data_IF_073064576396
#
_entry.id   IF_073064576396
#
_cell.length_a   1.000
_cell.length_b   1.000
_cell.length_c   1.000
_cell.angle_alpha   90.00
_cell.angle_beta   90.00
_cell.angle_gamma   90.00
#
_symmetry.space_group_name_H-M   'P 1'
#
loop_
_entity.id
_entity.type
_entity.pdbx_description
1 polymer ?
2 polymer ?
3 water ?
#
# COMPACT_ATOMS: atom_id res chain seq x y z
N UNK A 23 -3.25 16.45 -30.81
CA UNK A 23 -3.66 17.29 -29.69
C UNK A 23 -4.65 16.59 -28.77
N UNK A 24 -4.48 15.28 -28.59
CA UNK A 24 -5.41 14.47 -27.83
C UNK A 24 -4.67 13.64 -26.79
N UNK A 25 -5.44 13.06 -25.88
CA UNK A 25 -4.93 11.98 -25.05
C UNK A 25 -4.71 10.75 -25.94
N UNK A 26 -3.85 9.82 -25.51
CA UNK A 26 -3.58 8.65 -26.36
C UNK A 26 -4.81 7.78 -26.54
N UNK A 27 -4.89 7.15 -27.70
CA UNK A 27 -6.01 6.30 -28.07
C UNK A 27 -5.54 4.85 -28.01
N UNK A 28 -6.30 4.02 -27.29
CA UNK A 28 -5.92 2.63 -27.06
C UNK A 28 -6.94 1.69 -27.69
N UNK A 29 -6.45 0.50 -28.08
CA UNK A 29 -7.32 -0.55 -28.57
C UNK A 29 -8.32 -0.92 -27.47
N UNK A 30 -9.60 -0.87 -27.80
CA UNK A 30 -10.64 -0.87 -26.78
C UNK A 30 -10.69 -2.19 -26.00
N UNK A 31 -10.48 -3.31 -26.68
CA UNK A 31 -10.72 -4.60 -26.04
C UNK A 31 -9.75 -4.93 -24.92
N UNK A 32 -8.50 -4.45 -25.02
CA UNK A 32 -7.44 -4.97 -24.16
C UNK A 32 -7.05 -3.95 -23.08
N UNK A 33 -6.55 -4.42 -21.93
CA UNK A 33 -6.35 -5.83 -21.58
C UNK A 33 -7.66 -6.56 -21.27
N UNK A 34 -7.68 -7.87 -21.51
CA UNK A 34 -8.85 -8.69 -21.28
C UNK A 34 -8.69 -9.47 -19.98
N UNK A 35 -9.80 -9.63 -19.26
CA UNK A 35 -9.77 -10.36 -18.00
C UNK A 35 -9.32 -11.80 -18.23
N UNK A 36 -8.23 -12.17 -17.57
CA UNK A 36 -7.58 -13.46 -17.78
C UNK A 36 -7.66 -14.30 -16.51
N UNK A 37 -7.88 -15.60 -16.68
CA UNK A 37 -7.89 -16.56 -15.59
C UNK A 37 -6.75 -17.55 -15.79
N UNK A 38 -5.95 -17.74 -14.74
CA UNK A 38 -4.80 -18.63 -14.80
C UNK A 38 -4.71 -19.43 -13.50
N UNK A 39 -4.04 -20.57 -13.58
CA UNK A 39 -3.78 -21.39 -12.42
C UNK A 39 -2.43 -21.01 -11.83
N UNK A 40 -2.24 -21.31 -10.55
CA UNK A 40 -0.95 -21.04 -9.91
C UNK A 40 0.11 -21.93 -10.53
N UNK A 41 1.35 -21.43 -10.51
CA UNK A 41 2.45 -22.13 -11.14
C UNK A 41 2.50 -22.01 -12.65
N UNK A 42 1.43 -21.54 -13.29
CA UNK A 42 1.42 -21.33 -14.73
C UNK A 42 1.93 -19.93 -15.06
N UNK A 43 2.00 -19.63 -16.34
CA UNK A 43 2.45 -18.33 -16.82
C UNK A 43 1.27 -17.55 -17.41
N UNK A 44 1.42 -16.23 -17.44
CA UNK A 44 0.35 -15.33 -17.84
C UNK A 44 0.93 -14.24 -18.74
N UNK A 45 0.17 -13.83 -19.75
CA UNK A 45 0.54 -12.74 -20.65
C UNK A 45 -0.63 -11.78 -20.78
N UNK A 46 -0.38 -10.50 -20.49
CA UNK A 46 -1.38 -9.44 -20.59
C UNK A 46 -1.02 -8.51 -21.75
N UNK A 47 -2.03 -8.10 -22.50
CA UNK A 47 -1.82 -7.39 -23.76
C UNK A 47 -2.30 -5.95 -23.67
N UNK A 48 -1.60 -5.08 -24.42
CA UNK A 48 -1.98 -3.68 -24.60
C UNK A 48 -1.58 -3.28 -26.00
N UNK A 49 -2.42 -2.47 -26.65
CA UNK A 49 -2.19 -2.03 -28.03
C UNK A 49 -2.41 -0.53 -28.11
N UNK A 50 -1.35 0.21 -28.37
CA UNK A 50 -1.39 1.66 -28.49
C UNK A 50 -1.49 2.05 -29.96
N UNK A 51 -2.36 3.00 -30.26
CA UNK A 51 -2.57 3.51 -31.62
C UNK A 51 -2.20 4.98 -31.62
N UNK A 52 -0.94 5.27 -31.95
CA UNK A 52 -0.47 6.66 -31.97
C UNK A 52 0.79 6.80 -32.83
N UNK A 56 3.87 9.26 -25.89
CA UNK A 56 3.11 8.03 -25.71
C UNK A 56 3.93 6.93 -25.03
N UNK A 57 4.10 7.04 -23.71
CA UNK A 57 4.78 6.02 -22.92
C UNK A 57 3.75 5.09 -22.27
N UNK A 58 4.22 3.89 -21.95
CA UNK A 58 3.37 2.83 -21.40
C UNK A 58 4.00 2.35 -20.10
N UNK A 59 3.17 2.22 -19.06
CA UNK A 59 3.59 1.57 -17.83
C UNK A 59 2.39 0.80 -17.26
N UNK A 60 2.63 -0.44 -16.88
CA UNK A 60 1.60 -1.27 -16.28
C UNK A 60 1.56 -1.07 -14.78
N UNK A 61 0.40 -1.34 -14.19
CA UNK A 61 0.22 -1.17 -12.76
C UNK A 61 -0.62 -2.30 -12.19
N UNK A 62 -0.37 -2.59 -10.92
CA UNK A 62 -1.18 -3.52 -10.14
C UNK A 62 -1.84 -2.75 -9.01
N UNK A 63 -3.04 -3.16 -8.67
CA UNK A 63 -3.77 -2.55 -7.57
C UNK A 63 -3.54 -3.37 -6.31
N UNK A 64 -2.82 -2.78 -5.35
CA UNK A 64 -2.37 -3.49 -4.16
C UNK A 64 -3.49 -3.47 -3.13
N UNK A 65 -3.81 -4.62 -2.56
CA UNK A 65 -4.84 -4.75 -1.53
C UNK A 65 -4.14 -4.90 -0.19
N UNK A 66 -4.35 -3.92 0.70
CA UNK A 66 -3.74 -3.89 2.02
C UNK A 66 -4.86 -4.03 3.04
N UNK A 67 -4.90 -5.17 3.72
CA UNK A 67 -5.91 -5.46 4.75
C UNK A 67 -7.32 -5.39 4.16
N UNK A 68 -7.50 -6.06 3.02
CA UNK A 68 -8.81 -6.12 2.39
C UNK A 68 -9.32 -4.83 1.80
N UNK A 69 -8.47 -3.82 1.68
CA UNK A 69 -8.87 -2.53 1.10
C UNK A 69 -7.79 -2.07 0.15
N UNK A 70 -8.15 -1.87 -1.11
CA UNK A 70 -7.22 -1.36 -2.12
C UNK A 70 -7.04 0.14 -2.02
N UNK A 71 -7.69 0.81 -1.08
CA UNK A 71 -7.62 2.26 -0.95
C UNK A 71 -6.96 2.65 0.36
N UNK A 72 -6.27 3.79 0.34
CA UNK A 72 -5.47 4.24 1.45
C UNK A 72 -6.25 5.05 2.48
N UNK A 73 -5.52 5.93 3.18
CA UNK A 73 -6.12 6.69 4.26
C UNK A 73 -7.04 7.78 3.70
N UNK A 74 -6.53 8.59 2.78
CA UNK A 74 -7.31 9.71 2.24
C UNK A 74 -8.31 9.30 1.18
N UNK A 75 -8.26 8.06 0.71
CA UNK A 75 -9.12 7.61 -0.36
C UNK A 75 -8.43 7.39 -1.70
N UNK A 76 -7.10 7.34 -1.71
CA UNK A 76 -6.31 7.07 -2.90
C UNK A 76 -5.98 5.59 -2.99
N UNK A 77 -5.87 5.05 -4.20
CA UNK A 77 -5.62 3.61 -4.34
C UNK A 77 -4.16 3.25 -4.20
N UNK A 78 -3.93 2.07 -3.64
CA UNK A 78 -2.60 1.46 -3.63
C UNK A 78 -2.32 0.94 -5.02
N UNK A 79 -1.43 1.61 -5.76
CA UNK A 79 -1.12 1.22 -7.12
C UNK A 79 0.39 1.23 -7.30
N UNK A 80 0.92 0.20 -7.95
CA UNK A 80 2.35 -0.01 -8.08
C UNK A 80 2.70 -0.18 -9.56
N UNK A 81 3.78 0.46 -10.00
CA UNK A 81 4.21 0.35 -11.39
C UNK A 81 5.01 -0.94 -11.54
N UNK A 82 4.69 -1.70 -12.59
CA UNK A 82 5.30 -3.01 -12.84
C UNK A 82 6.38 -2.99 -13.91
N UNK A 83 6.14 -2.29 -15.02
CA UNK A 83 7.09 -2.22 -16.10
C UNK A 83 6.89 -0.91 -16.85
N UNK A 84 7.72 -0.68 -17.86
CA UNK A 84 7.61 0.53 -18.67
C UNK A 84 7.90 0.24 -20.14
N UNK A 92 2.24 -4.79 -30.38
CA UNK A 92 1.37 -4.87 -29.20
C UNK A 92 2.19 -4.99 -27.94
N UNK A 93 1.82 -4.24 -26.90
CA UNK A 93 2.55 -4.23 -25.65
C UNK A 93 2.08 -5.39 -24.78
N UNK A 94 2.99 -6.33 -24.53
CA UNK A 94 2.69 -7.49 -23.69
C UNK A 94 3.46 -7.36 -22.39
N UNK A 95 2.89 -7.94 -21.33
CA UNK A 95 3.54 -8.04 -20.03
C UNK A 95 3.62 -9.51 -19.68
N UNK A 96 4.84 -10.02 -19.48
CA UNK A 96 5.03 -11.42 -19.14
C UNK A 96 4.89 -11.62 -17.64
N UNK A 97 4.07 -12.59 -17.25
CA UNK A 97 3.90 -12.98 -15.85
C UNK A 97 4.18 -14.47 -15.74
N UNK A 98 5.30 -14.82 -15.12
CA UNK A 98 5.72 -16.21 -14.96
C UNK A 98 5.52 -16.65 -13.52
N UNK A 99 5.05 -17.88 -13.35
CA UNK A 99 4.86 -18.50 -12.04
C UNK A 99 3.99 -17.60 -11.14
N UNK A 100 2.74 -17.44 -11.55
CA UNK A 100 1.83 -16.56 -10.83
C UNK A 100 1.44 -17.19 -9.50
N UNK A 101 1.34 -16.36 -8.47
CA UNK A 101 0.96 -16.78 -7.13
C UNK A 101 -0.35 -16.10 -6.75
N UNK A 102 -0.82 -16.39 -5.52
CA UNK A 102 -2.08 -15.83 -5.06
C UNK A 102 -2.01 -14.31 -4.95
N UNK A 103 -0.86 -13.78 -4.54
CA UNK A 103 -0.69 -12.33 -4.44
C UNK A 103 -0.56 -11.67 -5.80
N UNK A 104 -0.41 -12.44 -6.88
CA UNK A 104 -0.24 -11.87 -8.20
C UNK A 104 -1.57 -11.47 -8.85
N UNK A 105 -2.68 -12.06 -8.41
CA UNK A 105 -3.96 -11.72 -8.98
C UNK A 105 -4.42 -10.35 -8.50
N UNK A 106 -5.43 -9.81 -9.17
CA UNK A 106 -5.98 -8.52 -8.84
C UNK A 106 -6.23 -7.73 -10.11
N UNK A 107 -6.27 -6.41 -9.96
CA UNK A 107 -6.54 -5.51 -11.07
C UNK A 107 -5.24 -5.02 -11.67
N UNK A 108 -5.11 -5.15 -12.99
CA UNK A 108 -3.98 -4.63 -13.73
C UNK A 108 -4.45 -3.54 -14.68
N UNK A 109 -3.60 -2.55 -14.91
CA UNK A 109 -3.97 -1.37 -15.68
C UNK A 109 -2.84 -1.00 -16.63
N UNK A 110 -3.22 -0.50 -17.80
CA UNK A 110 -2.29 -0.05 -18.83
C UNK A 110 -2.38 1.47 -18.94
N UNK A 111 -1.33 2.17 -18.51
CA UNK A 111 -1.30 3.63 -18.55
C UNK A 111 -0.56 4.10 -19.78
N UNK A 112 -1.28 4.73 -20.71
CA UNK A 112 -0.71 5.47 -21.81
C UNK A 112 -0.97 6.95 -21.59
N UNK A 113 0.04 7.77 -21.88
CA UNK A 113 -0.09 9.20 -21.69
C UNK A 113 0.81 9.96 -22.64
N UNK A 114 0.44 11.22 -22.87
CA UNK A 114 1.23 12.11 -23.71
C UNK A 114 1.15 13.51 -23.12
N UNK A 115 1.47 14.51 -23.95
CA UNK A 115 1.50 15.89 -23.48
C UNK A 115 0.12 16.36 -23.05
N UNK A 116 -0.94 15.83 -23.66
CA UNK A 116 -2.29 16.30 -23.38
C UNK A 116 -2.90 15.60 -22.17
N UNK A 117 -2.86 14.28 -22.12
CA UNK A 117 -3.48 13.57 -21.02
C UNK A 117 -3.14 12.11 -21.02
N UNK A 118 -4.02 11.32 -20.41
CA UNK A 118 -3.79 9.89 -20.23
C UNK A 118 -5.06 9.11 -20.59
N UNK A 119 -4.86 7.83 -20.87
CA UNK A 119 -5.95 6.89 -21.14
C UNK A 119 -5.57 5.54 -20.55
N UNK A 120 -6.55 4.87 -19.94
CA UNK A 120 -6.26 3.63 -19.24
C UNK A 120 -7.44 2.67 -19.36
N UNK A 121 -7.11 1.39 -19.56
CA UNK A 121 -8.09 0.30 -19.54
C UNK A 121 -7.61 -0.76 -18.57
N UNK A 122 -8.52 -1.26 -17.74
CA UNK A 122 -8.17 -2.17 -16.66
C UNK A 122 -8.76 -3.56 -16.92
N UNK A 123 -8.03 -4.58 -16.44
CA UNK A 123 -8.49 -5.95 -16.48
C UNK A 123 -8.14 -6.61 -15.16
N UNK A 124 -8.85 -7.70 -14.85
CA UNK A 124 -8.68 -8.40 -13.58
C UNK A 124 -8.16 -9.81 -13.83
N UNK A 125 -7.15 -10.20 -13.07
CA UNK A 125 -6.54 -11.52 -13.18
C UNK A 125 -7.05 -12.42 -12.05
N UNK A 126 -7.21 -13.71 -12.38
CA UNK A 126 -7.72 -14.70 -11.44
C UNK A 126 -6.73 -15.84 -11.33
N UNK A 127 -6.35 -16.19 -10.09
CA UNK A 127 -5.42 -17.27 -9.82
C UNK A 127 -6.18 -18.42 -9.17
N UNK A 128 -5.89 -19.65 -9.61
CA UNK A 128 -6.58 -20.83 -9.13
C UNK A 128 -5.55 -21.87 -8.64
N UNK A 129 -5.70 -22.38 -7.44
CA UNK A 129 -4.81 -23.47 -6.99
C UNK A 129 -5.21 -24.79 -7.61
N UNK A 130 -4.40 -25.81 -7.32
CA UNK A 130 -4.64 -27.16 -7.83
C UNK A 130 -5.08 -28.10 -6.71
N UNK B 3 -16.49 16.89 -12.13
CA UNK B 3 -16.80 17.75 -13.26
C UNK B 3 -15.80 18.86 -13.44
N UNK B 4 -16.11 20.04 -12.89
CA UNK B 4 -15.19 21.18 -12.98
C UNK B 4 -13.87 20.88 -12.28
N UNK B 5 -13.89 20.05 -11.24
CA UNK B 5 -12.65 19.65 -10.59
C UNK B 5 -11.81 18.76 -11.51
N UNK B 6 -12.48 17.94 -12.33
CA UNK B 6 -11.74 17.09 -13.26
C UNK B 6 -11.01 17.91 -14.31
N UNK B 7 -11.49 19.12 -14.60
CA UNK B 7 -10.82 19.98 -15.56
C UNK B 7 -9.54 20.58 -14.97
N UNK B 8 -9.59 20.98 -13.69
CA UNK B 8 -8.40 21.53 -13.05
C UNK B 8 -7.31 20.47 -12.92
N UNK B 9 -7.69 19.19 -12.82
CA UNK B 9 -6.70 18.13 -12.74
C UNK B 9 -5.89 18.05 -14.04
N UNK B 10 -6.58 17.96 -15.18
CA UNK B 10 -5.89 17.93 -16.46
C UNK B 10 -5.12 19.22 -16.69
N UNK B 11 -5.61 20.34 -16.17
CA UNK B 11 -4.86 21.59 -16.27
C UNK B 11 -3.56 21.53 -15.48
N UNK B 12 -3.60 20.96 -14.28
CA UNK B 12 -2.38 20.81 -13.48
C UNK B 12 -1.43 19.82 -14.14
N UNK B 13 -1.97 18.73 -14.70
CA UNK B 13 -1.13 17.73 -15.35
C UNK B 13 -0.38 18.33 -16.55
N UNK B 14 -1.12 19.00 -17.44
CA UNK B 14 -0.48 19.58 -18.62
C UNK B 14 0.50 20.68 -18.22
N UNK B 15 0.14 21.49 -17.22
CA UNK B 15 1.08 22.49 -16.72
C UNK B 15 2.30 21.85 -16.09
N UNK B 16 2.13 20.67 -15.47
CA UNK B 16 3.26 19.97 -14.90
C UNK B 16 4.05 19.23 -15.96
N UNK B 17 3.38 18.63 -16.94
CA UNK B 17 4.08 17.97 -18.02
C UNK B 17 5.02 18.93 -18.74
N UNK B 18 4.51 20.11 -19.10
CA UNK B 18 5.34 21.10 -19.78
C UNK B 18 6.52 21.51 -18.93
N UNK B 19 6.31 21.70 -17.63
CA UNK B 19 7.40 22.15 -16.76
C UNK B 19 8.42 21.04 -16.53
N UNK B 20 7.96 19.81 -16.40
CA UNK B 20 8.88 18.70 -16.12
C UNK B 20 9.84 18.50 -17.28
N UNK B 21 9.32 18.50 -18.51
CA UNK B 21 10.05 18.12 -19.72
C UNK B 21 10.81 19.30 -20.32
N UNK B 22 10.86 20.43 -19.61
CA UNK B 22 11.66 21.59 -20.00
C UNK B 22 12.69 21.95 -18.93
N UNK B 23 12.97 21.03 -18.00
CA UNK B 23 13.92 21.26 -16.92
C UNK B 23 15.11 20.33 -17.09
N UNK B 24 16.33 20.85 -17.28
CA UNK B 24 17.48 19.94 -17.43
C UNK B 24 17.95 19.35 -16.12
N UNK B 25 17.63 19.97 -14.99
CA UNK B 25 18.10 19.54 -13.68
C UNK B 25 17.23 18.40 -13.19
N UNK B 26 17.79 17.18 -13.20
CA UNK B 26 17.01 16.01 -12.83
C UNK B 26 16.49 16.08 -11.40
N UNK B 27 17.20 16.79 -10.52
CA UNK B 27 16.72 16.95 -9.15
C UNK B 27 15.56 17.92 -9.08
N UNK B 28 15.57 18.97 -9.90
CA UNK B 28 14.46 19.91 -9.93
C UNK B 28 13.20 19.31 -10.53
N UNK B 29 13.34 18.29 -11.37
CA UNK B 29 12.16 17.62 -11.92
C UNK B 29 11.37 16.90 -10.84
N UNK B 30 12.07 16.29 -9.87
CA UNK B 30 11.39 15.64 -8.76
C UNK B 30 10.67 16.66 -7.89
N UNK B 31 11.23 17.87 -7.75
CA UNK B 31 10.55 18.92 -7.00
C UNK B 31 9.27 19.36 -7.68
N UNK B 32 9.23 19.31 -9.02
CA UNK B 32 8.02 19.69 -9.74
C UNK B 32 6.94 18.63 -9.56
N UNK B 33 7.33 17.35 -9.54
CA UNK B 33 6.37 16.28 -9.27
C UNK B 33 5.76 16.45 -7.89
N UNK B 34 6.62 16.67 -6.89
CA UNK B 34 6.14 16.79 -5.51
C UNK B 34 5.17 17.97 -5.37
N UNK B 35 5.42 19.05 -6.10
CA UNK B 35 4.50 20.18 -6.09
C UNK B 35 3.18 19.81 -6.75
N UNK B 36 3.24 19.08 -7.87
CA UNK B 36 2.01 18.61 -8.52
C UNK B 36 1.35 17.51 -7.70
N UNK B 37 2.14 16.71 -6.99
CA UNK B 37 1.59 15.68 -6.10
C UNK B 37 0.65 16.30 -5.06
N UNK B 38 1.14 17.32 -4.33
CA UNK B 38 0.36 17.89 -3.26
C UNK B 38 -0.91 18.57 -3.79
N UNK B 39 -0.79 19.30 -4.91
CA UNK B 39 -1.95 19.98 -5.47
C UNK B 39 -2.99 18.98 -5.97
N UNK B 40 -2.54 17.94 -6.70
CA UNK B 40 -3.47 16.95 -7.24
C UNK B 40 -4.24 16.25 -6.12
N UNK B 41 -3.54 15.86 -5.06
CA UNK B 41 -4.21 15.25 -3.92
C UNK B 41 -5.16 16.22 -3.23
N UNK B 42 -4.94 17.53 -3.39
CA UNK B 42 -5.76 18.56 -2.77
C UNK B 42 -7.02 18.89 -3.55
N UNK B 43 -7.23 18.28 -4.71
CA UNK B 43 -8.38 18.57 -5.56
C UNK B 43 -9.37 17.41 -5.59
N UNK B 44 -8.90 16.22 -5.95
CA UNK B 44 -9.79 15.08 -6.19
C UNK B 44 -10.59 14.71 -4.95
N UNK B 45 -11.83 14.28 -5.18
CA UNK B 45 -12.74 13.93 -4.09
C UNK B 45 -13.52 12.64 -4.32
N UNK B 46 -13.59 12.12 -5.53
CA UNK B 46 -14.32 10.91 -5.84
C UNK B 46 -13.37 9.75 -6.10
N UNK B 47 -13.95 8.54 -6.20
CA UNK B 47 -13.13 7.35 -6.40
C UNK B 47 -12.44 7.40 -7.76
N UNK B 48 -13.18 7.77 -8.81
CA UNK B 48 -12.58 7.86 -10.14
C UNK B 48 -11.62 9.03 -10.24
N UNK B 49 -11.97 10.17 -9.64
CA UNK B 49 -11.08 11.33 -9.67
C UNK B 49 -9.81 11.08 -8.89
N UNK B 50 -9.91 10.42 -7.73
CA UNK B 50 -8.71 10.08 -6.96
C UNK B 50 -7.89 9.02 -7.67
N UNK B 51 -8.55 8.07 -8.32
CA UNK B 51 -7.84 7.09 -9.14
C UNK B 51 -7.16 7.77 -10.32
N UNK B 52 -7.74 8.85 -10.83
CA UNK B 52 -7.11 9.61 -11.91
C UNK B 52 -5.90 10.37 -11.39
N UNK B 53 -6.09 11.17 -10.33
CA UNK B 53 -4.99 11.96 -9.78
C UNK B 53 -3.81 11.09 -9.40
N UNK B 54 -4.06 9.85 -8.95
CA UNK B 54 -2.97 8.91 -8.72
C UNK B 54 -2.31 8.50 -10.04
N UNK B 55 -3.12 8.01 -10.98
CA UNK B 55 -2.59 7.52 -12.25
C UNK B 55 -1.70 8.56 -12.93
N UNK B 56 -2.09 9.83 -12.88
CA UNK B 56 -1.23 10.89 -13.40
C UNK B 56 0.12 10.86 -12.72
N UNK B 57 0.12 10.93 -11.38
CA UNK B 57 1.33 11.11 -10.59
C UNK B 57 2.42 10.11 -10.99
N UNK B 58 2.03 8.85 -11.20
CA UNK B 58 3.02 7.85 -11.60
C UNK B 58 3.53 8.08 -13.01
N UNK B 59 2.74 8.71 -13.87
CA UNK B 59 3.18 8.89 -15.26
C UNK B 59 4.16 10.05 -15.40
N UNK B 60 3.97 11.13 -14.64
CA UNK B 60 4.97 12.19 -14.65
C UNK B 60 6.33 11.68 -14.17
N UNK B 61 6.33 10.63 -13.34
CA UNK B 61 7.58 10.01 -12.94
C UNK B 61 8.25 9.27 -14.09
N UNK B 62 7.47 8.86 -15.10
CA UNK B 62 8.04 8.22 -16.28
C UNK B 62 8.75 9.21 -17.19
N UNK B 63 8.64 10.51 -16.94
CA UNK B 63 9.24 11.52 -17.79
C UNK B 63 10.74 11.62 -17.55
N UNK C 23 -1.49 -4.68 34.69
CA UNK C 23 -1.47 -3.23 34.63
C UNK C 23 -0.35 -2.70 33.75
N UNK C 24 0.25 -3.58 32.96
CA UNK C 24 1.40 -3.26 32.16
C UNK C 24 1.16 -3.63 30.70
N UNK C 25 1.93 -3.01 29.81
CA UNK C 25 1.98 -3.44 28.43
C UNK C 25 2.68 -4.80 28.36
N UNK C 26 2.41 -5.58 27.31
CA UNK C 26 3.05 -6.90 27.19
C UNK C 26 4.57 -6.81 27.17
N UNK C 27 5.21 -7.87 27.63
CA UNK C 27 6.66 -7.95 27.71
C UNK C 27 7.15 -8.92 26.64
N UNK C 28 8.12 -8.48 25.85
CA UNK C 28 8.65 -9.25 24.73
C UNK C 28 10.11 -9.61 24.98
N UNK C 29 10.47 -10.85 24.67
CA UNK C 29 11.87 -11.26 24.72
C UNK C 29 12.69 -10.46 23.72
N UNK C 30 13.78 -9.86 24.20
CA UNK C 30 14.61 -9.03 23.35
C UNK C 30 15.33 -9.87 22.30
N UNK C 31 15.51 -9.29 21.11
CA UNK C 31 16.17 -9.97 20.01
C UNK C 31 15.28 -10.81 19.15
N UNK C 32 14.01 -11.00 19.51
CA UNK C 32 13.08 -11.79 18.73
C UNK C 32 11.93 -10.91 18.26
N UNK C 33 11.68 -10.79 16.95
CA UNK C 33 12.38 -11.54 15.90
C UNK C 33 13.79 -11.01 15.60
N UNK C 34 14.63 -11.88 15.07
CA UNK C 34 15.99 -11.54 14.69
C UNK C 34 16.10 -11.45 13.18
N UNK C 35 16.99 -10.59 12.71
CA UNK C 35 17.19 -10.41 11.28
C UNK C 35 17.66 -11.71 10.64
N UNK C 36 16.93 -12.16 9.62
CA UNK C 36 17.20 -13.43 8.96
C UNK C 36 17.48 -13.22 7.49
N UNK C 37 18.44 -13.99 6.98
CA UNK C 37 18.82 -13.98 5.58
C UNK C 37 18.47 -15.33 4.97
N UNK C 38 17.68 -15.31 3.89
CA UNK C 38 17.20 -16.53 3.26
C UNK C 38 17.42 -16.44 1.75
N UNK C 39 17.26 -17.58 1.09
CA UNK C 39 17.44 -17.67 -0.36
C UNK C 39 16.08 -17.86 -1.01
N UNK C 40 16.03 -17.57 -2.32
CA UNK C 40 14.81 -17.76 -3.09
C UNK C 40 14.51 -19.25 -3.18
N UNK C 41 13.28 -19.62 -2.84
CA UNK C 41 12.89 -21.01 -2.75
C UNK C 41 13.05 -21.62 -1.38
N UNK C 42 13.93 -21.05 -0.54
CA UNK C 42 14.05 -21.50 0.83
C UNK C 42 12.86 -21.01 1.65
N UNK C 43 12.72 -21.58 2.83
CA UNK C 43 11.71 -21.14 3.79
C UNK C 43 12.40 -20.65 5.06
N UNK C 44 11.69 -19.86 5.85
CA UNK C 44 12.25 -19.21 7.01
C UNK C 44 11.21 -19.16 8.12
N UNK C 45 11.64 -19.47 9.35
CA UNK C 45 10.79 -19.39 10.52
C UNK C 45 11.14 -18.11 11.29
N UNK C 46 10.12 -17.35 11.67
CA UNK C 46 10.29 -16.10 12.40
C UNK C 46 9.79 -16.30 13.83
N UNK C 47 10.62 -15.93 14.80
CA UNK C 47 10.37 -16.24 16.20
C UNK C 47 9.88 -15.01 16.95
N UNK C 48 9.02 -15.24 17.94
CA UNK C 48 8.58 -14.21 18.86
C UNK C 48 8.19 -14.89 20.17
N UNK C 49 8.50 -14.24 21.28
CA UNK C 49 8.27 -14.79 22.61
C UNK C 49 7.58 -13.74 23.47
N UNK C 50 6.32 -14.00 23.80
CA UNK C 50 5.56 -13.13 24.70
C UNK C 50 5.69 -13.67 26.12
N UNK C 51 5.98 -12.78 27.07
CA UNK C 51 6.17 -13.19 28.45
C UNK C 51 4.98 -12.79 29.32
N UNK C 56 -2.82 -11.52 26.31
CA UNK C 56 -2.46 -10.85 25.06
C UNK C 56 -2.11 -11.84 23.94
N UNK C 57 -2.57 -11.55 22.73
CA UNK C 57 -2.32 -12.37 21.56
C UNK C 57 -1.36 -11.66 20.62
N UNK C 58 -0.88 -12.38 19.63
CA UNK C 58 0.17 -11.92 18.75
C UNK C 58 -0.42 -11.40 17.45
N UNK C 59 0.35 -10.57 16.76
CA UNK C 59 -0.06 -10.03 15.46
C UNK C 59 1.19 -9.82 14.62
N UNK C 60 1.34 -10.60 13.56
CA UNK C 60 2.51 -10.53 12.70
C UNK C 60 2.23 -9.55 11.55
N UNK C 61 3.01 -8.48 11.49
CA UNK C 61 2.86 -7.45 10.48
C UNK C 61 4.01 -7.48 9.48
N UNK C 62 3.73 -6.98 8.29
CA UNK C 62 4.73 -6.80 7.24
C UNK C 62 4.61 -5.38 6.70
N UNK C 63 5.75 -4.71 6.58
CA UNK C 63 5.80 -3.37 6.01
C UNK C 63 5.88 -3.48 4.49
N UNK C 64 4.98 -2.80 3.80
CA UNK C 64 4.78 -2.97 2.36
C UNK C 64 5.47 -1.82 1.63
N UNK C 65 6.29 -2.16 0.64
CA UNK C 65 7.00 -1.19 -0.18
C UNK C 65 6.21 -1.03 -1.47
N UNK C 66 5.66 0.17 -1.68
CA UNK C 66 4.88 0.49 -2.89
C UNK C 66 5.63 1.57 -3.64
N UNK C 67 6.11 1.24 -4.84
CA UNK C 67 6.84 2.18 -5.71
C UNK C 67 8.07 2.75 -5.01
N UNK C 68 8.73 1.92 -4.21
CA UNK C 68 9.95 2.32 -3.55
C UNK C 68 9.78 3.10 -2.27
N UNK C 69 8.58 3.12 -1.69
CA UNK C 69 8.33 3.81 -0.44
C UNK C 69 7.37 2.99 0.41
N UNK C 70 7.73 2.76 1.66
CA UNK C 70 6.88 2.03 2.59
C UNK C 70 5.95 2.96 3.37
N UNK C 71 5.76 4.19 2.91
CA UNK C 71 4.97 5.18 3.62
C UNK C 71 3.91 5.76 2.69
N UNK C 72 2.73 6.02 3.24
CA UNK C 72 1.58 6.46 2.47
C UNK C 72 1.61 7.94 2.13
N UNK C 73 0.44 8.45 1.77
CA UNK C 73 0.32 9.86 1.39
C UNK C 73 0.53 10.77 2.59
N UNK C 74 -0.11 10.46 3.71
CA UNK C 74 0.00 11.27 4.92
C UNK C 74 1.22 10.90 5.76
N UNK C 75 2.11 10.08 5.23
CA UNK C 75 3.27 9.65 6.00
C UNK C 75 3.05 8.43 6.86
N UNK C 76 1.91 7.74 6.71
CA UNK C 76 1.60 6.56 7.49
C UNK C 76 2.19 5.32 6.82
N UNK C 77 2.68 4.35 7.60
CA UNK C 77 3.36 3.20 6.99
C UNK C 77 2.38 2.24 6.34
N UNK C 78 2.85 1.60 5.27
CA UNK C 78 2.12 0.51 4.62
C UNK C 78 2.40 -0.75 5.43
N UNK C 79 1.47 -1.10 6.32
CA UNK C 79 1.63 -2.27 7.17
C UNK C 79 0.41 -3.16 7.01
N UNK C 80 0.65 -4.46 6.83
CA UNK C 80 -0.41 -5.43 6.58
C UNK C 80 -0.34 -6.55 7.61
N UNK C 81 -1.52 -6.96 8.10
CA UNK C 81 -1.61 -8.04 9.06
C UNK C 81 -1.56 -9.37 8.31
N UNK C 82 -0.67 -10.26 8.75
CA UNK C 82 -0.46 -11.55 8.09
C UNK C 82 -1.09 -12.72 8.85
N UNK C 83 -1.10 -12.66 10.18
CA UNK C 83 -1.56 -13.76 11.01
C UNK C 83 -1.80 -13.23 12.42
N UNK C 84 -2.83 -13.76 13.07
CA UNK C 84 -3.13 -13.37 14.45
C UNK C 84 -2.83 -14.52 15.41
N UNK C 92 6.63 -20.70 22.05
CA UNK C 92 7.17 -19.66 21.18
C UNK C 92 6.24 -19.43 19.99
N UNK C 93 6.18 -18.17 19.55
CA UNK C 93 5.36 -17.80 18.40
C UNK C 93 6.22 -17.88 17.15
N UNK C 94 5.96 -18.88 16.31
CA UNK C 94 6.73 -19.12 15.09
C UNK C 94 5.87 -18.71 13.89
N UNK C 95 6.43 -17.87 13.03
CA UNK C 95 5.79 -17.47 11.78
C UNK C 95 6.52 -18.16 10.63
N UNK C 96 5.81 -19.03 9.91
CA UNK C 96 6.40 -19.88 8.89
C UNK C 96 6.17 -19.26 7.52
N UNK C 97 7.26 -19.01 6.80
CA UNK C 97 7.22 -18.48 5.44
C UNK C 97 7.74 -19.55 4.50
N UNK C 98 6.84 -20.22 3.78
CA UNK C 98 7.22 -21.27 2.85
C UNK C 98 7.42 -20.70 1.45
N UNK C 99 8.38 -21.27 0.73
CA UNK C 99 8.77 -20.83 -0.61
C UNK C 99 8.93 -19.30 -0.64
N UNK C 100 9.99 -18.80 0.00
CA UNK C 100 10.16 -17.36 0.13
C UNK C 100 10.61 -16.78 -1.20
N UNK C 101 10.00 -15.66 -1.59
CA UNK C 101 10.32 -14.95 -2.82
C UNK C 101 10.76 -13.53 -2.50
N UNK C 102 11.28 -12.86 -3.52
CA UNK C 102 11.80 -11.51 -3.34
C UNK C 102 10.75 -10.52 -2.86
N UNK C 103 9.47 -10.82 -3.10
CA UNK C 103 8.41 -9.93 -2.63
C UNK C 103 8.21 -10.03 -1.11
N UNK C 104 8.55 -11.16 -0.52
CA UNK C 104 8.39 -11.34 0.92
C UNK C 104 9.48 -10.64 1.74
N UNK C 105 10.54 -10.17 1.10
CA UNK C 105 11.59 -9.45 1.82
C UNK C 105 11.05 -8.15 2.39
N UNK C 106 11.68 -7.69 3.45
CA UNK C 106 11.32 -6.44 4.08
C UNK C 106 11.32 -6.58 5.59
N UNK C 107 10.59 -5.68 6.24
CA UNK C 107 10.52 -5.61 7.69
C UNK C 107 9.31 -6.37 8.21
N UNK C 108 9.52 -7.15 9.25
CA UNK C 108 8.46 -7.90 9.92
C UNK C 108 8.40 -7.46 11.39
N UNK C 109 7.21 -7.08 11.84
CA UNK C 109 7.00 -6.57 13.19
C UNK C 109 6.09 -7.53 13.95
N UNK C 110 6.60 -8.06 15.07
CA UNK C 110 5.79 -8.89 15.97
C UNK C 110 5.09 -7.97 16.95
N UNK C 111 3.77 -7.93 16.87
CA UNK C 111 2.96 -6.99 17.64
C UNK C 111 2.18 -7.73 18.73
N UNK C 112 2.03 -7.08 19.87
CA UNK C 112 1.21 -7.59 20.97
C UNK C 112 0.71 -6.42 21.80
N UNK C 113 -0.46 -6.59 22.40
CA UNK C 113 -1.03 -5.52 23.19
C UNK C 113 -2.05 -6.06 24.18
N UNK C 114 -2.50 -5.16 25.04
CA UNK C 114 -3.53 -5.49 26.02
C UNK C 114 -4.32 -4.23 26.34
N UNK C 115 -5.02 -4.25 27.48
CA UNK C 115 -5.85 -3.10 27.85
C UNK C 115 -5.02 -1.84 28.03
N UNK C 116 -3.79 -1.99 28.54
CA UNK C 116 -2.98 -0.83 28.88
C UNK C 116 -2.32 -0.23 27.64
N UNK C 117 -1.71 -1.08 26.80
CA UNK C 117 -1.00 -0.56 25.65
C UNK C 117 -0.48 -1.69 24.79
N UNK C 118 0.42 -1.33 23.87
CA UNK C 118 0.95 -2.26 22.90
C UNK C 118 2.48 -2.24 22.93
N UNK C 119 3.07 -3.28 22.35
CA UNK C 119 4.51 -3.43 22.27
C UNK C 119 4.85 -4.18 20.98
N UNK C 120 6.02 -3.91 20.43
CA UNK C 120 6.39 -4.52 19.16
C UNK C 120 7.91 -4.57 19.01
N UNK C 121 8.42 -5.70 18.53
CA UNK C 121 9.81 -5.88 18.16
C UNK C 121 9.89 -6.25 16.69
N UNK C 122 10.92 -5.76 16.01
CA UNK C 122 11.01 -5.87 14.56
C UNK C 122 12.23 -6.67 14.13
N UNK C 123 12.30 -6.93 12.83
CA UNK C 123 13.43 -7.58 12.17
C UNK C 123 13.25 -7.38 10.67
N UNK C 124 14.28 -7.71 9.91
CA UNK C 124 14.26 -7.58 8.46
C UNK C 124 14.69 -8.90 7.83
N UNK C 125 13.86 -9.40 6.91
CA UNK C 125 14.18 -10.62 6.18
C UNK C 125 14.85 -10.26 4.86
N UNK C 126 16.02 -10.86 4.62
CA UNK C 126 16.78 -10.64 3.40
C UNK C 126 16.67 -11.87 2.51
N UNK C 127 16.27 -11.67 1.26
CA UNK C 127 16.11 -12.73 0.29
C UNK C 127 17.08 -12.51 -0.86
N UNK C 128 17.73 -13.58 -1.30
CA UNK C 128 18.69 -13.51 -2.38
C UNK C 128 18.41 -14.59 -3.42
N UNK C 129 18.69 -14.30 -4.69
CA UNK C 129 18.61 -15.22 -5.83
C UNK C 129 19.30 -16.56 -5.57
N UNK D 3 5.77 14.00 23.60
CA UNK D 3 5.39 13.44 24.88
C UNK D 3 3.91 13.53 25.16
N UNK D 4 3.39 14.76 25.20
CA UNK D 4 1.96 14.96 25.42
C UNK D 4 1.14 14.38 24.27
N UNK D 5 1.67 14.42 23.05
CA UNK D 5 1.00 13.76 21.93
C UNK D 5 0.91 12.26 22.16
N UNK D 6 2.00 11.66 22.65
CA UNK D 6 1.98 10.23 22.96
C UNK D 6 1.01 9.92 24.10
N UNK D 7 0.77 10.90 24.99
CA UNK D 7 -0.20 10.69 26.05
C UNK D 7 -1.62 10.64 25.50
N UNK D 8 -1.96 11.55 24.58
CA UNK D 8 -3.28 11.50 23.94
C UNK D 8 -3.41 10.24 23.08
N UNK D 9 -2.31 9.81 22.47
CA UNK D 9 -2.31 8.60 21.66
C UNK D 9 -2.73 7.38 22.47
N UNK D 10 -2.02 7.13 23.59
CA UNK D 10 -2.33 5.97 24.41
C UNK D 10 -3.66 6.12 25.13
N UNK D 11 -4.11 7.35 25.38
CA UNK D 11 -5.37 7.56 26.08
C UNK D 11 -6.56 7.13 25.24
N UNK D 12 -6.61 7.58 23.98
CA UNK D 12 -7.72 7.21 23.11
C UNK D 12 -7.66 5.73 22.72
N UNK D 13 -6.48 5.12 22.76
CA UNK D 13 -6.40 3.68 22.49
C UNK D 13 -7.02 2.87 23.62
N UNK D 14 -6.57 3.12 24.85
CA UNK D 14 -7.15 2.43 26.00
C UNK D 14 -8.63 2.73 26.14
N UNK D 15 -9.06 3.93 25.76
CA UNK D 15 -10.49 4.25 25.76
C UNK D 15 -11.21 3.46 24.68
N UNK D 16 -10.59 3.33 23.50
CA UNK D 16 -11.19 2.53 22.45
C UNK D 16 -11.11 1.04 22.77
N UNK D 17 -10.09 0.61 23.51
CA UNK D 17 -10.01 -0.78 23.94
C UNK D 17 -11.17 -1.13 24.87
N UNK D 18 -11.53 -0.20 25.76
CA UNK D 18 -12.61 -0.46 26.70
C UNK D 18 -13.97 -0.43 26.02
N UNK D 19 -14.20 0.56 25.15
CA UNK D 19 -15.49 0.69 24.48
C UNK D 19 -15.72 -0.45 23.50
N UNK D 20 -14.67 -0.93 22.84
CA UNK D 20 -14.82 -2.06 21.92
C UNK D 20 -15.16 -3.33 22.69
N UNK D 21 -14.38 -3.62 23.74
CA UNK D 21 -14.56 -4.84 24.52
C UNK D 21 -15.89 -4.85 25.29
N UNK D 22 -16.68 -3.79 25.22
CA UNK D 22 -17.96 -3.72 25.91
C UNK D 22 -19.14 -3.60 24.96
N UNK D 23 -18.92 -3.64 23.66
CA UNK D 23 -20.00 -3.48 22.68
C UNK D 23 -20.30 -4.79 21.99
N UNK D 24 -21.48 -5.39 22.21
CA UNK D 24 -21.78 -6.67 21.56
C UNK D 24 -22.01 -6.52 20.07
N UNK D 25 -22.74 -5.47 19.67
CA UNK D 25 -22.98 -5.20 18.26
C UNK D 25 -21.66 -5.06 17.52
N UNK D 26 -21.41 -5.99 16.59
CA UNK D 26 -20.18 -5.92 15.81
C UNK D 26 -20.20 -4.74 14.85
N UNK D 27 -21.38 -4.32 14.38
CA UNK D 27 -21.47 -3.15 13.53
C UNK D 27 -21.11 -1.88 14.31
N UNK D 28 -21.54 -1.81 15.57
CA UNK D 28 -21.18 -0.67 16.40
C UNK D 28 -19.71 -0.67 16.76
N UNK D 29 -19.11 -1.86 16.90
CA UNK D 29 -17.68 -1.94 17.20
C UNK D 29 -16.86 -1.34 16.07
N UNK D 30 -17.25 -1.62 14.82
CA UNK D 30 -16.56 -1.01 13.68
C UNK D 30 -16.71 0.50 13.68
N UNK D 31 -17.80 1.02 14.24
CA UNK D 31 -17.98 2.46 14.33
C UNK D 31 -17.01 3.09 15.32
N UNK D 32 -16.61 2.34 16.36
CA UNK D 32 -15.67 2.88 17.34
C UNK D 32 -14.25 2.87 16.80
N UNK D 33 -13.90 1.87 15.99
CA UNK D 33 -12.56 1.84 15.39
C UNK D 33 -12.37 3.01 14.43
N UNK D 34 -13.39 3.29 13.61
CA UNK D 34 -13.30 4.40 12.68
C UNK D 34 -13.20 5.73 13.41
N UNK D 35 -13.98 5.90 14.48
CA UNK D 35 -13.88 7.11 15.29
C UNK D 35 -12.53 7.21 15.97
N UNK D 36 -11.93 6.07 16.34
CA UNK D 36 -10.61 6.09 16.95
C UNK D 36 -9.55 6.48 15.94
N UNK D 37 -9.60 5.90 14.73
CA UNK D 37 -8.60 6.20 13.70
C UNK D 37 -8.61 7.69 13.35
N UNK D 38 -9.79 8.29 13.23
CA UNK D 38 -9.88 9.72 12.94
C UNK D 38 -9.24 10.54 14.06
N UNK D 39 -9.63 10.27 15.30
CA UNK D 39 -8.99 10.93 16.43
C UNK D 39 -7.51 10.59 16.49
N UNK D 40 -7.13 9.37 16.10
CA UNK D 40 -5.75 8.94 16.24
C UNK D 40 -4.85 9.58 15.19
N UNK D 41 -5.29 9.61 13.94
CA UNK D 41 -4.44 10.11 12.86
C UNK D 41 -4.20 11.61 12.97
N UNK D 42 -5.10 12.34 13.63
CA UNK D 42 -4.92 13.78 13.76
C UNK D 42 -3.85 14.17 14.78
N UNK D 43 -3.33 13.21 15.55
CA UNK D 43 -2.38 13.52 16.62
C UNK D 43 -0.95 13.15 16.19
N UNK D 44 -0.81 12.15 15.34
CA UNK D 44 0.52 11.65 14.98
C UNK D 44 1.24 12.65 14.08
N UNK D 45 2.41 13.10 14.52
CA UNK D 45 3.25 14.02 13.76
C UNK D 45 4.59 13.39 13.39
N UNK D 46 5.30 12.85 14.37
CA UNK D 46 6.54 12.13 14.10
C UNK D 46 6.24 10.84 13.35
N UNK D 47 7.23 10.35 12.59
CA UNK D 47 7.10 9.03 11.98
C UNK D 47 6.90 7.97 13.03
N UNK D 48 7.61 8.08 14.16
CA UNK D 48 7.40 7.14 15.27
C UNK D 48 5.95 7.19 15.75
N UNK D 49 5.36 8.38 15.77
CA UNK D 49 3.95 8.50 16.11
C UNK D 49 3.07 7.88 15.03
N UNK D 50 3.35 8.19 13.77
CA UNK D 50 2.57 7.62 12.67
C UNK D 50 2.77 6.11 12.60
N UNK D 51 3.99 5.63 12.86
CA UNK D 51 4.23 4.19 12.90
C UNK D 51 3.64 3.56 14.15
N UNK D 52 3.39 4.34 15.20
CA UNK D 52 2.72 3.82 16.38
C UNK D 52 1.21 3.83 16.20
N UNK D 53 0.68 4.84 15.50
CA UNK D 53 -0.75 4.89 15.24
C UNK D 53 -1.19 3.69 14.41
N UNK D 54 -0.52 3.46 13.27
CA UNK D 54 -0.88 2.37 12.38
C UNK D 54 -0.91 1.03 13.11
N UNK D 55 -0.07 0.85 14.12
CA UNK D 55 -0.11 -0.38 14.90
C UNK D 55 -1.33 -0.40 15.84
N UNK D 56 -1.71 0.76 16.36
CA UNK D 56 -2.81 0.81 17.32
C UNK D 56 -4.14 0.45 16.65
N UNK D 57 -4.40 0.99 15.45
CA UNK D 57 -5.65 0.69 14.77
C UNK D 57 -5.70 -0.78 14.35
N UNK D 58 -4.54 -1.33 13.94
CA UNK D 58 -4.51 -2.73 13.51
C UNK D 58 -4.85 -3.66 14.67
N UNK D 59 -4.19 -3.48 15.82
CA UNK D 59 -4.46 -4.34 16.97
C UNK D 59 -5.85 -4.13 17.52
N UNK D 60 -6.42 -2.94 17.33
CA UNK D 60 -7.76 -2.66 17.84
C UNK D 60 -8.82 -3.52 17.17
N UNK D 61 -8.56 -3.98 15.95
CA UNK D 61 -9.51 -4.80 15.20
C UNK D 61 -9.43 -6.28 15.56
N UNK D 62 -8.49 -6.67 16.41
CA UNK D 62 -8.37 -8.06 16.85
C UNK D 62 -9.26 -8.36 18.05
N UNK D 63 -10.14 -7.44 18.43
CA UNK D 63 -10.99 -7.61 19.60
C UNK D 63 -12.41 -8.00 19.20
#
# INVERSE_FOLDING_TARGET
MGSSHHHHHHSSGLVPRGSHMSPHRPILQAGLPANTTAVVGSDVELLCKVYSDAQPHIQWLKHIVINGSSFGADGFPYVQVLKTADINSSEVEVLYLRNVSAEDAGEYTCLAGNSIGLSYQSAWLTVLPEED
GGGDRRKEMDKVYRTAFKRITSTPDKEKRKEVVKEATEQLRRIAKDEEEKKKAAYMILFLKTLG
MGSSHHHHHHSSGLVPRGSHMSPHRPILQAGLPANTTAVVGSDVELLCKVYSDAQPHIQWLKHIVINGSSFGADGFPYVQVLKTADINSSEVEVLYLRNVSAEDAGEYTCLAGNSIGLSYQSAWLTVLPEED
GGGDRRKEMDKVYRTAFKRITSTPDKEKRKEVVKEATEQLRRIAKDEEEKKKAAYMILFLKTLG
#
